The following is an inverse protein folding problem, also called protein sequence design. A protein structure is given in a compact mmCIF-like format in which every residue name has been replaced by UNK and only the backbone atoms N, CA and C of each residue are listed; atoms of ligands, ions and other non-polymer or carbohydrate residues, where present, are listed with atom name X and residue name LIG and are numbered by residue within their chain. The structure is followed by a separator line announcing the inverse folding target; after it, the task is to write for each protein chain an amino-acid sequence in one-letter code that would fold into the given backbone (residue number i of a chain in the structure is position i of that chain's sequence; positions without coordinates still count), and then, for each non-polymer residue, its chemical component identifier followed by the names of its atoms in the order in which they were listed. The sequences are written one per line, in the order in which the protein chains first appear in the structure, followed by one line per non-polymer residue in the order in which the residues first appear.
data_IF_232284147796
#
_entry.id   IF_232284147796
#
_cell.length_a   1.000
_cell.length_b   1.000
_cell.length_c   1.000
_cell.angle_alpha   90.00
_cell.angle_beta   90.00
_cell.angle_gamma   90.00
#
_symmetry.space_group_name_H-M   'P 1'
#
loop_
_entity.id
_entity.type
_entity.pdbx_description
1 polymer ?
#
# COMPACT_ATOMS: atom_id res chain seq x y z
N UNK A 1 -11.95 -12.60 26.72
CA UNK A 1 -12.68 -13.53 25.73
C UNK A 1 -12.78 -13.18 24.52
N UNK A 2 -11.86 -14.00 23.01
CA UNK A 2 -11.79 -13.41 21.77
C UNK A 2 -12.88 -13.41 21.42
N UNK A 3 -13.44 -12.04 20.71
CA UNK A 3 -14.40 -11.85 19.62
C UNK A 3 -13.98 -12.41 18.18
N UNK A 4 -14.75 -12.96 17.45
CA UNK A 4 -14.48 -13.54 16.21
C UNK A 4 -15.11 -12.96 15.38
N UNK A 5 -15.02 -11.98 14.54
CA UNK A 5 -15.77 -11.44 13.85
C UNK A 5 -15.52 -12.52 12.18
N UNK A 6 -16.93 -12.70 11.30
CA UNK A 6 -17.40 -13.31 10.11
C UNK A 6 -16.14 -12.38 8.93
N UNK A 7 -15.53 -13.35 8.21
CA UNK A 7 -14.66 -12.94 7.64
C UNK A 7 -14.75 -12.27 6.35
N UNK A 8 -16.63 -12.37 6.11
CA UNK A 8 -16.86 -11.84 5.13
C UNK A 8 -17.21 -10.14 5.42
N UNK A 9 -17.27 -9.83 7.04
CA UNK A 9 -17.70 -8.65 7.33
C UNK A 9 -16.86 -7.74 8.00
N UNK A 10 -15.61 -8.40 7.38
CA UNK A 10 -14.24 -7.62 8.69
C UNK A 10 -13.95 -6.04 7.71
N UNK A 11 -13.94 -6.16 6.48
CA UNK A 11 -13.82 -5.03 5.77
C UNK A 11 -15.37 -3.78 6.60
N UNK A 12 -15.87 -4.10 6.32
CA UNK A 12 -17.54 -3.07 6.83
C UNK A 12 -17.56 -3.04 8.26
N UNK A 13 -17.34 -3.98 8.68
CA UNK A 13 -17.62 -3.63 10.55
C UNK A 13 -16.88 -3.07 11.25
N UNK A 14 -15.42 -3.77 10.59
CA UNK A 14 -13.55 -3.64 11.51
C UNK A 14 -12.93 -2.58 10.88
N UNK A 15 -12.53 -2.78 9.80
CA UNK A 15 -11.45 -1.57 9.23
C UNK A 15 -12.06 -0.03 9.26
N UNK A 16 -11.87 0.41 9.00
CA UNK A 16 -12.19 2.17 9.38
C UNK A 16 -13.00 2.38 10.51
N UNK A 17 -13.61 1.39 11.29
CA UNK A 17 -14.37 1.54 12.40
C UNK A 17 -14.48 1.08 13.44
N UNK A 18 -13.05 0.50 13.68
CA UNK A 18 -12.19 0.27 15.06
C UNK A 18 -11.15 1.29 15.36
N UNK A 19 -11.20 1.67 16.68
CA UNK A 19 -9.65 1.93 16.80
C UNK A 19 -8.27 1.29 16.78
N UNK A 20 -8.54 0.22 16.40
CA UNK A 20 -7.09 -0.73 16.09
C UNK A 20 -7.76 -1.70 14.89
N UNK A 21 -7.08 -1.89 14.27
CA UNK A 21 -7.25 -3.09 12.98
C UNK A 21 -5.99 -3.30 12.21
N UNK A 22 -6.11 -4.61 11.53
CA UNK A 22 -5.27 -5.07 11.15
C UNK A 22 -5.41 -5.20 9.58
N UNK A 23 -4.71 -3.94 8.42
CA UNK A 23 -4.83 -3.95 7.00
C UNK A 23 -3.79 -4.69 6.43
N UNK A 24 -3.71 -4.70 5.28
CA UNK A 24 -2.75 -5.10 4.29
C UNK A 24 -2.87 -4.09 2.98
N UNK A 25 -1.55 -3.21 2.35
CA UNK A 25 -1.89 -3.08 1.05
C UNK A 25 -0.67 -3.39 0.26
N UNK A 26 -1.21 -3.54 -0.84
CA UNK A 26 -0.48 -4.20 -2.42
C UNK A 26 0.82 -3.07 -2.75
N UNK A 27 2.02 -3.07 -2.64
CA UNK A 27 2.99 -1.91 -2.97
C UNK A 27 2.74 -1.40 -4.72
N UNK A 28 2.86 -0.26 -4.76
CA UNK A 28 2.24 0.53 -5.47
C UNK A 28 4.16 1.10 -6.08
N UNK A 29 4.05 0.99 -8.03
CA UNK A 29 4.90 1.48 -9.06
C UNK A 29 5.55 2.96 -8.11
N UNK A 30 4.63 3.71 -7.13
CA UNK A 30 4.77 5.04 -7.34
C UNK A 30 4.55 5.43 -5.67
N UNK A 31 5.42 6.21 -5.18
CA UNK A 31 5.14 6.85 -4.05
C UNK A 31 3.80 7.23 -3.56
N UNK A 32 3.74 8.22 -4.60
CA UNK A 32 2.29 8.99 -4.97
C UNK A 32 0.79 8.42 -5.29
N UNK A 33 0.89 6.93 -5.21
CA UNK A 33 0.18 6.36 -5.96
C UNK A 33 -0.61 5.67 -4.56
N UNK A 34 1.05 5.03 -3.88
CA UNK A 34 0.51 4.84 -1.88
C UNK A 34 -0.38 5.81 -1.43
N UNK A 35 0.27 6.59 -1.09
CA UNK A 35 -0.40 8.43 -0.78
C UNK A 35 -1.77 8.20 -1.21
N UNK A 36 -1.78 8.37 -2.61
CA UNK A 36 -3.39 8.71 -3.37
C UNK A 36 -4.03 7.73 -2.47
N UNK A 37 -3.48 6.50 -2.47
CA UNK A 37 -4.75 5.52 -1.86
C UNK A 37 -5.10 5.19 -0.50
N UNK A 38 -3.66 5.36 0.02
CA UNK A 38 -4.24 4.92 1.92
C UNK A 38 -3.48 6.06 3.04
N UNK A 39 -3.24 7.43 2.91
CA UNK A 39 -2.91 8.42 2.98
C UNK A 39 -3.07 10.07 2.63
N UNK A 40 -3.89 10.19 1.97
CA UNK A 40 -3.99 11.59 1.75
C UNK A 40 -5.52 12.03 2.92
N UNK A 41 -5.73 13.80 2.80
CA UNK A 41 -6.50 13.53 3.36
C UNK A 41 -8.01 13.65 2.63
N UNK A 42 -8.30 13.47 1.79
CA UNK A 42 -9.68 13.26 1.40
C UNK A 42 -9.98 11.71 0.52
N UNK A 43 -8.83 11.26 0.69
CA UNK A 43 -9.62 9.17 0.45
C UNK A 43 -10.23 8.48 2.10
N UNK A 44 -11.49 8.07 1.21
CA UNK A 44 -12.28 6.61 2.35
C UNK A 44 -11.28 5.73 3.02
N UNK A 45 -10.05 5.33 2.17
CA UNK A 45 -9.56 4.25 2.11
C UNK A 45 -8.29 4.69 3.38
N UNK A 46 -8.11 5.93 4.26
CA UNK A 46 -6.87 5.93 4.67
C UNK A 46 -7.43 5.58 6.12
N UNK A 47 -6.64 4.16 6.41
CA UNK A 47 -7.25 3.43 7.47
C UNK A 47 -6.60 3.53 8.92
N UNK A 48 -5.72 4.68 9.12
CA UNK A 48 -5.15 5.41 10.32
C UNK A 48 -5.88 6.37 10.55
N UNK A 49 -6.73 7.14 9.68
CA UNK A 49 -7.49 8.40 9.98
C UNK A 49 -6.61 9.55 10.47
N UNK A 50 -5.74 8.93 9.56
CA UNK A 50 -4.01 10.53 9.78
C UNK A 50 -4.76 11.57 8.73
N UNK A 51 -5.03 12.50 9.55
CA UNK A 51 -5.66 13.19 8.78
C UNK A 51 -5.78 15.33 9.17
N UNK A 52 -5.51 15.44 10.63
CA UNK A 52 -5.77 16.69 11.28
C UNK A 52 -4.67 17.20 11.89
N UNK A 53 -3.59 15.83 11.94
CA UNK A 53 -1.95 16.56 13.19
C UNK A 53 -1.67 17.83 11.93
N UNK A 54 -0.39 18.54 12.38
CA UNK A 54 0.48 19.03 11.62
C UNK A 54 1.22 18.74 10.72
N UNK A 55 1.31 17.41 10.87
CA UNK A 55 2.45 16.86 10.12
C UNK A 55 1.57 15.93 8.88
N UNK A 56 0.28 15.63 9.37
CA UNK A 56 -0.66 15.51 8.25
C UNK A 56 -0.96 16.09 7.30
N UNK A 57 -1.26 17.74 7.55
CA UNK A 57 -1.49 18.49 6.65
C UNK A 57 -0.36 18.96 6.05
N UNK A 58 0.69 18.78 6.64
CA UNK A 58 1.53 19.08 5.37
C UNK A 58 1.97 18.57 4.90
N UNK A 59 1.73 17.05 5.14
CA UNK A 59 2.20 15.82 3.99
C UNK A 59 1.44 15.97 3.00
N UNK A 60 -0.04 16.73 3.16
CA UNK A 60 -1.04 16.26 2.52
C UNK A 60 -0.79 18.02 1.27
N UNK A 61 -0.04 19.02 1.87
CA UNK A 61 0.36 20.19 0.93
C UNK A 61 1.28 19.31 0.06
N UNK A 62 2.25 18.95 0.54
CA UNK A 62 3.54 18.54 0.03
C UNK A 62 3.05 17.59 -1.31
N UNK A 63 2.56 16.61 -1.08
CA UNK A 63 1.71 15.74 -1.65
C UNK A 63 1.16 16.18 -3.11
N UNK A 64 0.31 17.39 -2.91
CA UNK A 64 -0.37 18.14 -3.89
C UNK A 64 0.85 18.90 -4.51
N UNK A 65 1.59 19.86 -4.37
CA UNK A 65 2.90 20.74 -5.01
C UNK A 65 3.49 19.66 -5.58
N UNK A 66 4.26 18.11 -5.06
CA UNK A 66 4.96 17.42 -5.79
C UNK A 66 4.58 16.43 -6.90
N UNK A 67 2.89 16.34 -7.13
CA UNK A 67 2.18 16.15 -8.37
C UNK A 67 2.53 17.01 -9.19
N UNK A 68 3.01 18.31 -9.18
CA UNK A 68 2.91 19.56 -10.30
C UNK A 68 4.90 19.75 -10.41
N UNK A 69 5.84 19.15 -9.78
CA UNK A 69 6.95 19.37 -9.59
C UNK A 69 7.47 18.34 -11.06
N UNK A 70 8.48 18.93 -11.65
CA UNK A 70 8.70 19.11 -13.06
C UNK A 70 10.23 18.43 -12.75
N UNK A 71 10.82 18.67 -11.75
CA UNK A 71 12.37 18.81 -11.63
C UNK A 71 12.38 17.37 -10.83
N UNK A 72 12.50 16.48 -10.91
CA UNK A 72 12.70 14.75 -10.30
C UNK A 72 13.65 15.15 -9.01
N UNK A 73 14.30 16.03 -9.12
CA UNK A 73 15.53 15.86 -7.74
C UNK A 73 14.72 16.00 -6.89
N UNK A 74 14.21 18.06 -7.22
CA UNK A 74 13.41 18.65 -6.41
C UNK A 74 12.30 17.56 -5.67
N UNK A 75 11.49 16.78 -6.84
CA UNK A 75 10.14 16.24 -6.10
C UNK A 75 10.51 15.07 -5.77
N UNK A 76 11.74 14.84 -5.64
CA UNK A 76 12.30 13.22 -4.85
C UNK A 76 12.69 13.96 -3.12
N UNK A 77 13.17 15.13 -3.41
CA UNK A 77 13.21 15.60 -1.57
C UNK A 77 12.05 15.71 -1.04
N UNK A 78 10.95 16.36 -1.52
CA UNK A 78 9.75 16.24 -1.39
C UNK A 78 9.08 15.28 -0.92
N UNK A 79 9.14 13.81 -1.80
CA UNK A 79 8.43 12.84 -0.94
C UNK A 79 9.44 11.77 -0.34
N UNK A 80 10.79 12.39 -0.32
CA UNK A 80 11.64 12.15 1.47
C UNK A 80 11.34 12.93 2.70
N UNK A 81 10.88 14.10 2.62
CA UNK A 81 9.94 14.41 3.60
C UNK A 81 8.67 13.84 3.80
N UNK A 82 7.89 13.78 2.63
CA UNK A 82 6.94 13.24 2.93
C UNK A 82 6.70 11.93 3.54
N UNK A 83 8.07 11.22 3.56
CA UNK A 83 7.93 9.55 4.46
C UNK A 83 8.43 9.94 5.46
N UNK A 84 9.46 10.82 5.82
CA UNK A 84 9.35 11.12 7.34
C UNK A 84 8.64 11.69 7.95
N UNK A 85 7.17 12.41 7.26
CA UNK A 85 6.27 12.94 8.43
C UNK A 85 5.04 11.42 8.36
N UNK A 86 5.27 10.94 7.01
CA UNK A 86 4.26 9.93 7.84
C UNK A 86 4.84 8.28 8.45
N UNK A 87 6.16 8.25 8.71
CA UNK A 87 6.79 7.15 9.41
C UNK A 87 7.15 7.68 11.10
N UNK A 88 6.86 9.13 11.07
CA UNK A 88 6.60 9.78 12.88
C UNK A 88 5.75 9.83 13.12
N UNK A 89 4.58 10.35 12.19
CA UNK A 89 3.41 10.32 12.88
C UNK A 89 2.21 9.62 12.35
N UNK A 90 2.21 8.78 11.13
CA UNK A 90 1.15 8.37 9.99
C UNK A 90 0.28 7.04 10.86
N UNK A 91 0.46 6.67 12.00
CA UNK A 91 -0.45 5.94 13.10
C UNK A 91 -0.36 4.36 12.22
N UNK A 92 0.56 4.03 11.48
CA UNK A 92 0.91 2.45 10.86
C UNK A 92 1.59 2.12 11.12
N UNK A 93 1.30 0.37 11.90
CA UNK A 93 2.33 -0.11 12.40
C UNK A 93 2.76 -0.86 11.59
N UNK A 94 4.11 -1.08 10.77
CA UNK A 94 3.67 -1.88 9.90
C UNK A 94 5.45 -3.32 10.43
N UNK A 95 4.93 -3.64 10.64
CA UNK A 95 6.10 -5.46 11.05
C UNK A 95 6.99 -5.85 10.31
N UNK A 96 6.03 -6.18 8.76
CA UNK A 96 6.57 -6.42 7.49
C UNK A 96 6.51 -6.56 6.09
N UNK A 97 7.09 -6.68 5.11
CA UNK A 97 6.70 -6.74 3.40
C UNK A 97 6.63 -7.87 3.31
N UNK A 98 5.89 -8.08 2.69
CA UNK A 98 5.27 -9.56 2.71
C UNK A 98 5.63 -10.43 0.92
N UNK A 99 6.54 -11.47 0.83
CA UNK A 99 6.99 -11.79 -0.30
C UNK A 99 5.55 -12.69 -0.58
N UNK A 100 5.58 -12.78 -2.60
CA UNK A 100 4.54 -13.27 -3.30
C UNK A 100 5.50 -14.94 -3.32
N UNK A 101 5.26 -15.91 -3.15
CA UNK A 101 5.35 -17.36 -2.70
C UNK A 101 4.14 -18.20 -3.18
N UNK A 102 4.98 -18.39 -4.52
CA UNK A 102 3.78 -19.80 -5.39
C UNK A 102 4.27 -21.06 -5.53
N UNK A 103 3.34 -21.42 -4.94
CA UNK A 103 3.46 -23.63 -5.52
C UNK A 103 3.44 -24.04 -6.77
N UNK A 104 3.94 -24.59 -7.83
CA UNK A 104 3.58 -24.55 -9.32
C UNK A 104 3.91 -26.14 -9.53
N UNK A 105 3.31 -26.78 -10.04
CA UNK A 105 3.25 -27.91 -10.35
C UNK A 105 4.69 -27.97 -11.52
N UNK A 106 5.13 -29.36 -11.03
CA UNK A 106 6.76 -29.68 -12.20
C UNK A 106 5.92 -29.92 -13.70
N UNK A 107 4.79 -29.67 -13.70
CA UNK A 107 4.22 -29.48 -15.06
C UNK A 107 4.16 -28.34 -15.74
N UNK A 108 4.82 -26.62 -14.76
CA UNK A 108 4.35 -25.75 -15.14
C UNK A 108 5.47 -24.79 -15.47
N UNK A 109 5.62 -24.22 -16.61
CA UNK A 109 7.18 -23.16 -16.59
C UNK A 109 6.89 -21.78 -16.73
N UNK A 110 7.35 -20.92 -16.32
CA UNK A 110 7.31 -19.73 -16.47
C UNK A 110 8.77 -18.92 -16.65
N UNK A 111 8.63 -17.81 -17.57
CA UNK A 111 10.06 -17.02 -17.85
C UNK A 111 11.03 -16.82 -16.49
N UNK A 112 12.24 -16.48 -16.24
CA UNK A 112 13.58 -16.11 -15.27
C UNK A 112 12.35 -15.07 -14.77
N UNK A 113 12.11 -13.95 -15.10
CA UNK A 113 10.96 -12.62 -14.41
C UNK A 113 9.80 -12.97 -13.95
N UNK A 114 9.52 -13.16 -12.66
CA UNK A 114 8.19 -13.04 -12.23
C UNK A 114 7.85 -11.99 -11.52
N UNK A 115 6.78 -11.62 -11.19
CA UNK A 115 6.37 -10.26 -11.23
C UNK A 115 6.50 -10.06 -9.44
N UNK A 116 6.97 -9.50 -9.02
CA UNK A 116 7.30 -9.09 -7.54
C UNK A 116 6.08 -8.25 -7.14
N UNK A 117 4.81 -8.14 -7.21
CA UNK A 117 4.00 -7.58 -7.28
C UNK A 117 2.25 -8.09 -7.68
N UNK A 118 1.86 -8.73 -6.39
CA UNK A 118 0.23 -9.33 -6.14
C UNK A 118 0.55 -10.69 -6.59
N UNK A 119 -0.06 -12.05 -6.29
CA UNK A 119 -0.44 -13.32 -6.38
C UNK A 119 -0.18 -13.69 -8.08
N UNK A 120 0.21 -14.71 -8.41
CA UNK A 120 0.21 -15.31 -9.85
C UNK A 120 0.67 -14.47 -10.73
N UNK A 121 2.12 -14.08 -10.53
CA UNK A 121 3.10 -13.30 -11.38
C UNK A 121 2.24 -11.69 -11.71
N UNK A 122 1.67 -11.07 -10.49
CA UNK A 122 0.54 -10.00 -11.04
C UNK A 122 -0.34 -10.23 -11.59
N UNK A 123 -1.15 -11.21 -11.32
CA UNK A 123 -2.31 -11.88 -11.82
C UNK A 123 -1.98 -12.33 -13.69
N UNK A 124 -0.80 -12.27 -13.99
CA UNK A 124 -0.01 -12.29 -15.22
C UNK A 124 -0.10 -14.12 -15.80
N UNK A 125 -0.54 -14.98 -15.16
CA UNK A 125 -0.15 -16.10 -14.68
C UNK A 125 -0.66 -16.97 -15.86
N UNK A 126 -1.90 -16.15 -16.59
CA UNK A 126 -2.45 -17.40 -17.70
C UNK A 126 -1.86 -16.30 -18.87
N UNK A 127 -0.96 -15.69 -19.01
CA UNK A 127 -0.46 -15.19 -20.27
C UNK A 127 1.09 -15.43 -20.00
N UNK A 128 1.60 -15.66 -19.17
CA UNK A 128 3.21 -15.65 -19.00
C UNK A 128 3.50 -17.41 -18.94
N UNK A 129 2.76 -18.19 -17.69
CA UNK A 129 3.09 -19.39 -17.49
C UNK A 129 2.59 -20.49 -18.54
N UNK A 130 3.01 -21.55 -18.67
CA UNK A 130 2.89 -22.46 -19.84
C UNK A 130 3.37 -24.03 -19.22
N UNK A 131 2.40 -24.98 -20.15
CA UNK A 131 2.89 -26.47 -19.80
C UNK A 131 4.10 -26.77 -20.04
N UNK A 132 5.37 -26.68 -19.51
CA UNK A 132 6.42 -27.78 -19.84
C UNK A 132 6.22 -28.70 -20.54
#
# INVERSE_FOLDING_TARGET
EVVREPSDGYWSNVWNKKGWCTCYWGGRPTEDWMYSSAYVDDTEWNDTDWRSTPDAVKFNSIVKEARAELDVDKRRSMYEETQRLISDDGGAIVPMFANHIHAVSKTVAHGDNVAGNWSSDGGKFAERWWKA
#
